data_IF_000981310734
#
_entry.id   IF_000981310734
#
_cell.length_a   1.000
_cell.length_b   1.000
_cell.length_c   1.000
_cell.angle_alpha   90.00
_cell.angle_beta   90.00
_cell.angle_gamma   90.00
#
_symmetry.space_group_name_H-M   'P 1'
#
loop_
_entity.id
_entity.type
_entity.pdbx_description
1 polymer ?
#
# COMPACT_ATOMS: atom_id res chain seq x y z
N UNK A 1 -3.86 -22.32 40.02
CA UNK A 1 -4.33 -21.54 38.82
C UNK A 1 -4.89 -22.26 37.52
N UNK A 2 -5.63 -22.40 37.32
CA UNK A 2 -5.90 -23.50 35.75
C UNK A 2 -5.45 -22.84 34.62
N UNK A 3 -4.60 -23.36 33.27
CA UNK A 3 -3.67 -23.43 32.87
C UNK A 3 -4.68 -22.44 31.28
N UNK A 4 -4.36 -21.13 31.35
CA UNK A 4 -5.52 -20.64 30.37
C UNK A 4 -4.74 -20.77 28.62
N UNK A 5 -5.07 -21.48 28.05
CA UNK A 5 -4.94 -21.70 26.75
C UNK A 5 -5.90 -20.95 25.33
N UNK A 6 -4.91 -19.98 24.87
CA UNK A 6 -4.92 -18.85 23.68
C UNK A 6 -5.16 -19.49 22.49
N UNK A 7 -5.77 -20.28 21.72
CA UNK A 7 -6.24 -20.56 20.38
C UNK A 7 -6.53 -19.86 19.02
N UNK A 8 -5.63 -19.24 18.47
CA UNK A 8 -5.63 -18.75 17.28
C UNK A 8 -5.85 -19.32 16.04
N UNK A 9 -7.17 -18.54 15.49
CA UNK A 9 -7.68 -19.15 14.37
C UNK A 9 -7.03 -18.87 12.87
N UNK A 10 -6.01 -19.57 12.75
CA UNK A 10 -5.14 -19.05 11.65
C UNK A 10 -5.41 -18.61 10.63
N UNK A 11 -6.78 -19.11 10.22
CA UNK A 11 -7.27 -18.42 9.00
C UNK A 11 -8.40 -17.12 9.11
N UNK A 12 -8.63 -16.97 9.86
CA UNK A 12 -8.91 -15.32 10.30
C UNK A 12 -8.19 -14.36 10.37
N UNK A 13 -7.01 -14.54 10.06
CA UNK A 13 -5.30 -13.14 10.27
C UNK A 13 -5.82 -13.30 8.82
N UNK A 14 -5.95 -14.31 7.60
CA UNK A 14 -6.23 -13.68 6.23
C UNK A 14 -7.14 -12.95 5.75
N UNK A 15 -8.14 -13.38 6.39
CA UNK A 15 -9.49 -12.47 6.07
C UNK A 15 -9.64 -10.66 7.18
N UNK A 16 -8.79 -10.74 8.26
CA UNK A 16 -8.68 -9.31 9.21
C UNK A 16 -7.92 -8.99 8.07
N UNK A 17 -6.72 -9.28 7.69
CA UNK A 17 -6.04 -8.25 6.49
C UNK A 17 -6.56 -8.11 5.74
N UNK A 18 -7.27 -8.54 4.75
CA UNK A 18 -8.58 -8.41 3.25
C UNK A 18 -9.46 -7.78 3.58
N UNK A 19 -9.79 -7.07 5.20
CA UNK A 19 -11.38 -6.70 5.46
C UNK A 19 -11.39 -5.80 4.84
N UNK A 20 -12.61 -4.70 4.39
CA UNK A 20 -12.72 -3.35 3.54
C UNK A 20 -12.53 -2.34 4.18
N UNK A 21 -12.16 -2.46 5.67
CA UNK A 21 -11.45 -1.30 6.24
C UNK A 21 -9.90 -0.86 5.96
N UNK A 22 -9.18 -2.09 6.05
CA UNK A 22 -8.22 -2.43 5.35
C UNK A 22 -7.73 -1.86 4.31
N UNK A 23 -8.64 -2.71 3.41
CA UNK A 23 -8.53 -2.16 2.20
C UNK A 23 -8.68 -0.74 1.96
N UNK A 24 -9.51 -0.10 2.38
CA UNK A 24 -10.11 1.40 1.92
C UNK A 24 -8.84 2.33 2.58
N UNK A 25 -8.32 1.74 3.71
CA UNK A 25 -7.11 2.42 4.53
C UNK A 25 -6.11 2.33 3.72
N UNK A 26 -5.50 1.28 3.13
CA UNK A 26 -4.12 1.21 2.03
C UNK A 26 -4.54 2.21 1.11
N UNK A 27 -6.15 2.05 0.17
CA UNK A 27 -6.00 2.72 -0.81
C UNK A 27 -5.93 3.92 -0.74
N UNK A 28 -6.60 4.35 0.34
CA UNK A 28 -6.85 6.28 0.47
C UNK A 28 -5.69 6.12 0.86
N UNK A 29 -4.69 6.05 1.35
CA UNK A 29 -2.97 6.18 2.05
C UNK A 29 -2.09 6.16 0.36
N UNK A 30 -2.11 5.16 -0.35
CA UNK A 30 -1.75 4.86 -2.03
C UNK A 30 -2.30 6.23 -2.54
N UNK A 31 -3.48 6.81 -2.70
CA UNK A 31 -4.27 7.74 -3.18
C UNK A 31 -3.09 9.19 -2.86
N UNK A 32 -3.22 9.27 -0.89
CA UNK A 32 -2.12 10.38 -0.87
C UNK A 32 -1.13 10.52 -1.40
N UNK A 33 0.05 9.31 -1.22
CA UNK A 33 1.27 8.79 -2.35
C UNK A 33 1.04 9.56 -3.54
N UNK A 34 0.11 9.29 -4.27
CA UNK A 34 -0.23 9.73 -5.92
C UNK A 34 0.06 10.68 -6.03
N UNK A 35 -1.20 11.55 -5.00
CA UNK A 35 -1.35 13.35 -5.37
C UNK A 35 -0.16 13.64 -5.29
N UNK A 36 0.62 13.44 -3.60
CA UNK A 36 1.77 14.26 -3.43
C UNK A 36 2.97 14.28 -4.48
N UNK A 37 3.12 13.08 -4.94
CA UNK A 37 3.85 12.64 -6.20
C UNK A 37 3.54 13.74 -7.68
N UNK A 38 2.43 13.12 -7.87
CA UNK A 38 1.86 14.11 -8.83
C UNK A 38 2.13 15.75 -9.21
N UNK A 39 1.72 16.45 -7.15
CA UNK A 39 1.98 17.65 -7.05
C UNK A 39 3.48 17.97 -7.13
N UNK A 40 4.48 17.36 -6.81
CA UNK A 40 5.86 17.62 -6.94
C UNK A 40 6.55 17.98 -8.14
N UNK A 41 5.77 17.00 -9.21
CA UNK A 41 6.49 16.91 -10.30
C UNK A 41 5.58 16.98 -11.54
N UNK A 42 4.23 16.99 -11.60
CA UNK A 42 3.67 17.01 -12.52
C UNK A 42 3.47 15.67 -13.29
N UNK A 43 3.92 14.99 -12.90
CA UNK A 43 4.06 13.32 -13.60
C UNK A 43 3.07 12.17 -13.07
N UNK A 44 2.96 11.46 -13.97
CA UNK A 44 1.34 10.40 -14.25
C UNK A 44 2.32 9.36 -12.85
N UNK A 45 1.23 9.35 -12.40
CA UNK A 45 1.45 8.07 -11.53
C UNK A 45 0.19 7.14 -11.23
N UNK A 46 0.37 5.34 -10.56
CA UNK A 46 -1.18 4.89 -10.49
C UNK A 46 -0.66 4.25 -9.53
N UNK A 47 -1.71 3.98 -9.08
CA UNK A 47 -2.26 3.32 -7.86
C UNK A 47 -2.66 1.56 -7.77
N UNK A 48 -2.01 0.72 -7.54
CA UNK A 48 -2.33 -0.74 -7.95
C UNK A 48 -2.85 -1.33 -6.51
N UNK A 49 -4.29 -1.94 -6.18
CA UNK A 49 -4.59 -2.42 -5.55
C UNK A 49 -4.79 -3.43 -5.32
N UNK A 50 -4.28 -4.72 -4.85
CA UNK A 50 -4.67 -6.66 -4.66
C UNK A 50 -4.56 -7.40 -3.63
N UNK A 51 -4.91 -7.77 -3.23
CA UNK A 51 -4.94 -9.04 -2.34
C UNK A 51 -3.45 -9.73 -2.64
N UNK A 52 -2.33 -9.85 -1.95
CA UNK A 52 -1.30 -10.78 -2.19
C UNK A 52 -1.34 -12.07 -1.99
N UNK A 53 -0.69 -12.82 -2.86
CA UNK A 53 -0.39 -14.66 -2.90
C UNK A 53 -0.33 -14.98 -1.62
N UNK A 54 -1.77 -16.00 -1.19
CA UNK A 54 -1.08 -17.01 0.25
C UNK A 54 -0.21 -17.41 0.55
N UNK A 55 0.89 -16.59 0.81
CA UNK A 55 2.29 -17.30 1.51
C UNK A 55 2.44 -16.87 2.84
N UNK A 56 2.41 -16.77 3.59
CA UNK A 56 1.82 -18.09 4.34
C UNK A 56 0.22 -17.63 4.41
N UNK A 57 -0.31 -16.03 4.68
CA UNK A 57 -1.42 -15.80 4.43
C UNK A 57 -1.91 -14.64 3.71
N UNK A 58 -1.21 -14.27 3.07
CA UNK A 58 -1.68 -13.11 1.78
C UNK A 58 -2.11 -11.90 2.32
N UNK A 59 -1.63 -10.64 2.60
CA UNK A 59 -1.74 -9.25 2.45
C UNK A 59 -2.43 -8.61 1.76
N UNK A 60 -3.30 -7.65 2.10
CA UNK A 60 -3.84 -6.72 1.09
C UNK A 60 -2.93 -5.77 1.01
N UNK A 61 -2.44 -5.14 -0.32
CA UNK A 61 -1.24 -4.36 -0.56
C UNK A 61 -1.60 -3.30 -2.09
N UNK A 62 -1.29 -2.27 -1.64
CA UNK A 62 -1.09 -1.35 -2.44
C UNK A 62 0.06 -0.80 -3.18
N UNK A 63 0.01 -0.42 -4.19
CA UNK A 63 1.64 0.25 -4.71
C UNK A 63 1.38 1.14 -5.69
N UNK A 64 2.26 2.33 -5.25
CA UNK A 64 2.54 3.44 -6.57
C UNK A 64 3.45 3.23 -7.24
N UNK A 65 3.13 3.80 -8.83
CA UNK A 65 4.31 3.26 -9.88
C UNK A 65 4.25 4.55 -10.83
N UNK A 66 5.16 4.79 -11.55
CA UNK A 66 4.86 5.59 -12.61
C UNK A 66 4.29 4.92 -13.61
N UNK A 67 3.91 6.43 -14.46
CA UNK A 67 2.68 5.69 -15.64
C UNK A 67 3.16 5.74 -17.37
N UNK A 68 4.16 6.66 -17.48
CA UNK A 68 4.94 7.02 -18.26
C UNK A 68 6.23 6.99 -18.30
N UNK A 69 7.16 6.88 -19.71
CA UNK A 69 8.65 6.95 -19.65
C UNK A 69 9.23 8.35 -19.15
N UNK A 70 8.40 9.65 -19.12
CA UNK A 70 8.85 10.77 -18.85
C UNK A 70 9.06 10.72 -16.97
N UNK A 71 7.82 10.14 -16.52
CA UNK A 71 7.75 10.31 -15.00
C UNK A 71 8.52 8.82 -14.55
N UNK A 72 8.92 7.82 -15.59
CA UNK A 72 10.01 7.17 -15.12
C UNK A 72 11.28 7.68 -14.79
N UNK A 73 11.82 8.54 -15.75
CA UNK A 73 13.10 8.77 -15.61
C UNK A 73 12.97 10.64 -14.80
N UNK A 74 12.29 11.02 -14.58
CA UNK A 74 11.95 12.07 -13.55
C UNK A 74 12.31 11.61 -12.60
N UNK A 75 11.17 10.51 -12.31
CA UNK A 75 11.07 9.71 -10.75
C UNK A 75 12.40 9.07 -10.26
N UNK A 76 13.45 8.22 -11.66
CA UNK A 76 14.74 7.99 -10.89
C UNK A 76 15.42 8.88 -10.62
N UNK A 77 15.72 10.09 -10.99
CA UNK A 77 16.74 11.20 -11.42
C UNK A 77 16.31 12.10 -9.98
N UNK A 78 14.54 12.29 -9.32
CA UNK A 78 14.82 13.26 -8.36
C UNK A 78 13.92 12.81 -7.45
N UNK A 79 13.77 11.62 -7.07
CA UNK A 79 13.22 10.53 -6.17
C UNK A 79 11.98 11.03 -5.65
N UNK A 80 11.09 11.25 -6.83
CA UNK A 80 9.38 11.94 -6.22
C UNK A 80 8.85 10.77 -4.98
N UNK A 81 8.60 9.61 -5.40
CA UNK A 81 8.06 8.54 -4.76
C UNK A 81 8.63 8.03 -3.24
N UNK A 82 10.24 8.37 -3.41
CA UNK A 82 10.78 8.09 -2.13
C UNK A 82 10.23 9.83 -1.24
N UNK A 83 9.98 10.57 -1.78
CA UNK A 83 10.11 12.12 -1.02
C UNK A 83 8.81 12.14 -0.90
N UNK A 84 7.72 11.89 -1.51
CA UNK A 84 5.93 11.67 -1.66
C UNK A 84 5.61 10.41 -0.30
N UNK A 85 6.63 9.41 0.21
CA UNK A 85 6.29 8.41 0.96
C UNK A 85 5.68 8.99 2.26
N UNK A 86 6.42 9.99 2.41
CA UNK A 86 5.49 10.21 4.11
C UNK A 86 3.87 10.56 4.12
N UNK A 87 3.51 11.07 2.59
CA UNK A 87 2.33 11.51 2.83
C UNK A 87 0.87 10.15 3.14
N UNK A 88 1.49 8.86 3.11
CA UNK A 88 0.59 7.94 3.55
C UNK A 88 0.93 7.72 5.42
N UNK A 89 1.12 8.90 5.75
CA UNK A 89 1.37 8.43 7.57
C UNK A 89 0.08 9.11 8.20
N UNK A 90 -0.43 10.56 7.54
CA UNK A 90 -1.27 11.13 7.71
C UNK A 90 -2.97 10.62 7.57
#
# INVERSE_FOLDING_TARGET
MADMRIEFKRGAFKALRSEPGVVADLERRAKRVQQAAQAQDGGTYKVYSQQGKAAPQGRWRTSVTTGNARTIKSNAKYHTLLKALDAARE
#
